data_IF_323380393006
#
_entry.id   IF_323380393006
#
_cell.length_a   1.000
_cell.length_b   1.000
_cell.length_c   1.000
_cell.angle_alpha   90.00
_cell.angle_beta   90.00
_cell.angle_gamma   90.00
#
_symmetry.space_group_name_H-M   'P 1'
#
loop_
_entity.id
_entity.type
_entity.pdbx_description
1 polymer ?
#
# COMPACT_ATOMS: atom_id res chain seq x y z
N UNK A 1 -4.07 -12.49 -4.03
CA UNK A 1 -4.36 -11.60 -5.30
C UNK A 1 -3.55 -11.45 -6.16
N UNK A 2 -3.90 -11.62 -7.28
CA UNK A 2 -2.66 -11.82 -8.23
C UNK A 2 -1.31 -10.11 -8.54
N UNK A 3 -0.44 -10.27 -8.55
CA UNK A 3 0.50 -9.61 -8.30
C UNK A 3 0.26 -8.25 -9.08
N UNK A 4 -0.39 -8.03 -10.15
CA UNK A 4 -0.32 -6.75 -10.65
C UNK A 4 -1.46 -5.77 -9.69
N UNK A 5 -2.39 -6.63 -9.39
CA UNK A 5 -4.01 -6.26 -8.99
C UNK A 5 -2.96 -5.66 -7.30
N UNK A 6 -2.17 -6.52 -6.63
CA UNK A 6 -1.66 -5.77 -5.87
C UNK A 6 -0.85 -4.58 -6.06
N UNK A 7 0.29 -4.35 -7.39
CA UNK A 7 0.84 -3.39 -7.69
C UNK A 7 -0.18 -2.46 -7.72
N UNK A 8 -1.08 -2.17 -8.84
CA UNK A 8 -2.21 -1.11 -8.86
C UNK A 8 -2.55 -0.78 -7.49
N UNK A 9 -3.04 -1.60 -6.46
CA UNK A 9 -3.32 -1.46 -5.27
C UNK A 9 -2.54 -0.35 -4.23
N UNK A 10 -1.48 -0.67 -4.35
CA UNK A 10 -0.75 -0.33 -3.44
C UNK A 10 -0.20 1.30 -4.29
N UNK A 11 0.31 1.33 -5.68
CA UNK A 11 -0.04 2.50 -6.54
C UNK A 11 -1.08 3.67 -5.69
N UNK A 12 -2.35 3.04 -6.38
CA UNK A 12 -4.07 3.72 -5.81
C UNK A 12 -3.75 4.27 -4.35
N UNK A 13 -3.29 3.10 -3.33
CA UNK A 13 -3.33 3.97 -2.26
C UNK A 13 -2.47 5.36 -1.97
N UNK A 14 -1.29 4.90 -2.66
CA UNK A 14 -0.11 5.77 -2.16
C UNK A 14 -0.54 7.27 -3.07
N UNK A 15 -1.40 6.85 -4.31
CA UNK A 15 -1.84 8.24 -4.75
C UNK A 15 -2.67 9.26 -3.66
N UNK A 16 -3.90 8.35 -3.45
CA UNK A 16 -4.61 8.94 -2.43
C UNK A 16 -3.89 9.45 -1.01
N UNK A 17 -2.64 8.98 -0.58
CA UNK A 17 -2.00 9.31 0.36
C UNK A 17 -1.49 10.49 0.09
N UNK A 18 -1.10 10.54 -1.30
CA UNK A 18 -0.49 11.65 -1.57
C UNK A 18 -1.28 13.01 -1.70
N UNK A 19 -2.38 12.92 -2.19
CA UNK A 19 -3.60 13.82 -2.28
C UNK A 19 -4.32 14.27 -0.74
N UNK A 20 -4.62 13.10 0.21
CA UNK A 20 -5.46 13.75 1.63
C UNK A 20 -3.61 14.28 2.17
N UNK A 21 -2.55 13.73 2.07
CA UNK A 21 -1.42 14.92 2.62
C UNK A 21 -1.43 16.14 1.98
N UNK A 22 -1.95 16.46 0.73
CA UNK A 22 -1.71 17.90 0.53
C UNK A 22 -2.76 18.89 1.74
N UNK A 23 -4.15 18.05 2.09
CA UNK A 23 -5.27 19.09 2.81
C UNK A 23 -4.85 18.89 4.32
N UNK A 24 -4.88 17.37 4.48
CA UNK A 24 -4.79 16.82 5.81
C UNK A 24 -3.06 16.95 6.52
N UNK A 25 -3.01 17.16 7.45
CA UNK A 25 -1.43 16.46 8.67
C UNK A 25 -1.32 14.98 8.59
N UNK A 26 0.12 14.89 8.40
CA UNK A 26 0.37 13.72 8.13
C UNK A 26 -0.15 12.65 9.31
N UNK A 27 -0.43 13.19 10.60
CA UNK A 27 -0.85 12.60 11.86
C UNK A 27 -2.61 12.54 12.11
N UNK A 28 -2.78 12.59 10.59
CA UNK A 28 -4.80 12.69 10.59
C UNK A 28 -4.76 11.33 10.51
N UNK A 29 -6.03 10.43 11.57
CA UNK A 29 -6.40 9.09 11.36
C UNK A 29 -6.14 8.99 9.85
N UNK A 30 -7.03 9.57 8.69
CA UNK A 30 -7.23 9.05 7.63
C UNK A 30 -5.67 8.47 6.94
N UNK A 31 -4.90 9.81 7.06
CA UNK A 31 -4.00 9.37 6.34
C UNK A 31 -2.90 7.89 7.30
N UNK A 32 -2.75 8.29 8.24
CA UNK A 32 -1.98 6.91 9.47
C UNK A 32 -2.91 5.78 9.15
N UNK A 33 -4.35 5.45 8.58
CA UNK A 33 -5.08 4.32 7.71
C UNK A 33 -4.39 3.70 6.80
N UNK A 34 -4.42 4.66 5.82
CA UNK A 34 -3.92 4.75 4.58
C UNK A 34 -2.38 4.14 4.66
N UNK A 35 -1.53 5.07 5.48
CA UNK A 35 -0.24 4.70 5.48
C UNK A 35 -0.11 2.75 5.94
N UNK A 36 -1.17 2.62 7.06
CA UNK A 36 -0.84 1.01 7.77
C UNK A 36 -1.66 0.07 6.58
N UNK A 37 -2.33 0.47 5.35
CA UNK A 37 -2.76 -0.44 4.68
C UNK A 37 -2.16 -0.16 3.73
N UNK A 38 -1.31 0.33 3.07
CA UNK A 38 -0.29 0.61 2.25
C UNK A 38 1.35 -0.39 2.79
N UNK A 39 1.54 -0.27 4.13
CA UNK A 39 2.37 -1.23 4.78
C UNK A 39 1.92 -2.67 4.72
N UNK A 40 0.60 -3.25 4.65
CA UNK A 40 0.24 -4.06 4.53
C UNK A 40 0.00 -4.80 3.22
N UNK A 41 0.01 -3.81 2.19
CA UNK A 41 -0.04 -4.13 0.90
C UNK A 41 1.34 -4.97 0.26
N UNK A 42 2.18 -3.89 0.82
CA UNK A 42 3.53 -4.07 1.13
C UNK A 42 3.98 -5.92 1.00
N UNK A 43 3.52 -5.43 2.54
CA UNK A 43 4.17 -6.98 2.91
C UNK A 43 3.63 -8.39 2.61
N UNK A 44 2.28 -7.93 1.78
CA UNK A 44 2.11 -9.54 1.13
C UNK A 44 2.24 -9.32 -0.33
N UNK A 45 3.03 -8.56 -1.05
CA UNK A 45 3.22 -8.21 -2.27
C UNK A 45 4.92 -8.63 -2.03
N UNK A 46 5.55 -8.80 -0.96
CA UNK A 46 6.84 -9.44 -0.78
C UNK A 46 6.97 -10.93 -0.04
N UNK A 47 5.58 -10.99 0.58
CA UNK A 47 5.36 -12.65 0.70
C UNK A 47 5.43 -13.38 -0.55
N UNK A 48 4.09 -12.92 -1.57
CA UNK A 48 3.87 -13.38 -2.97
C UNK A 48 5.41 -13.92 -3.58
N UNK A 49 6.29 -12.83 -3.28
CA UNK A 49 7.45 -12.58 -4.31
C UNK A 49 8.31 -13.64 -3.86
N UNK A 50 8.83 -13.56 -2.42
CA UNK A 50 9.58 -14.83 -1.94
C UNK A 50 8.94 -16.17 -2.08
N UNK A 51 7.59 -16.58 -1.85
CA UNK A 51 7.08 -17.65 -2.20
C UNK A 51 7.06 -18.35 -3.48
N UNK A 52 7.60 -17.31 -4.63
CA UNK A 52 7.23 -17.29 -6.08
C UNK A 52 9.72 -17.33 -6.29
N UNK A 53 10.10 -17.58 -5.39
CA UNK A 53 11.46 -17.95 -5.50
C UNK A 53 11.80 -19.05 -4.84
N UNK A 54 11.06 -19.71 -3.77
CA UNK A 54 10.91 -20.73 -3.37
C UNK A 54 10.19 -22.04 -4.12
N UNK A 55 9.89 -21.68 -4.99
CA UNK A 55 8.70 -22.85 -5.91
C UNK A 55 9.46 -22.96 -7.18
#
# INVERSE_FOLDING_TARGET
MNHELLLMEIEHSRKQMNELSKHLPLIADEVVELSQYIDRLLNEFHQLKTKKQLL
#
